data_IF_146326443301
#
_entry.id   IF_146326443301
#
_cell.length_a   1.000
_cell.length_b   1.000
_cell.length_c   1.000
_cell.angle_alpha   90.00
_cell.angle_beta   90.00
_cell.angle_gamma   90.00
#
_symmetry.space_group_name_H-M   'P 1'
#
loop_
_entity.id
_entity.type
_entity.pdbx_description
1 polymer ?
#
# COMPACT_ATOMS: atom_id res chain seq x y z
N UNK A 1 -17.75 -22.60 4.04
CA UNK A 1 -17.23 -21.45 5.04
C UNK A 1 -16.59 -20.55 4.30
N UNK A 2 -17.21 -19.58 4.39
CA UNK A 2 -16.41 -18.09 3.80
C UNK A 2 -15.97 -17.74 5.11
N UNK A 3 -15.28 -17.61 5.62
CA UNK A 3 -14.38 -17.08 6.46
C UNK A 3 -14.32 -15.32 6.70
N UNK A 4 -15.16 -14.41 7.35
CA UNK A 4 -14.62 -12.92 7.27
C UNK A 4 -13.43 -12.11 6.56
N UNK A 5 -12.49 -13.17 7.25
CA UNK A 5 -10.85 -12.82 6.49
C UNK A 5 -10.34 -12.98 5.14
N UNK A 6 -11.19 -13.99 4.56
CA UNK A 6 -11.32 -13.62 2.60
C UNK A 6 -12.57 -12.81 2.33
N UNK A 7 -13.24 -12.41 3.20
CA UNK A 7 -14.25 -10.73 1.91
C UNK A 7 -12.94 -9.74 2.29
N UNK A 8 -12.17 -9.61 3.86
CA UNK A 8 -12.11 -8.19 3.95
C UNK A 8 -10.54 -8.40 2.81
N UNK A 9 -10.16 -9.67 2.81
CA UNK A 9 -8.72 -9.42 1.44
C UNK A 9 -9.55 -8.97 -0.12
N UNK A 10 -10.67 -9.10 -0.45
CA UNK A 10 -11.24 -9.19 -1.41
C UNK A 10 -11.59 -8.30 -1.57
N UNK A 11 -12.00 -7.52 -0.68
CA UNK A 11 -12.35 -6.16 -0.39
C UNK A 11 -11.24 -4.86 -0.72
N UNK A 12 -9.77 -5.31 -0.01
CA UNK A 12 -9.26 -4.68 -0.68
C UNK A 12 -8.43 -4.43 -1.76
N UNK A 13 -8.64 -5.88 -2.52
CA UNK A 13 -8.19 -5.42 -3.89
C UNK A 13 -9.25 -4.90 -4.95
N UNK A 14 -10.64 -5.07 -4.49
CA UNK A 14 -11.58 -4.25 -5.16
C UNK A 14 -11.38 -2.94 -5.10
N UNK A 15 -10.77 -2.39 -3.74
CA UNK A 15 -10.88 -0.98 -3.31
C UNK A 15 -9.54 -0.75 -4.49
N UNK A 16 -8.22 -1.03 -4.70
CA UNK A 16 -7.29 -1.01 -5.81
C UNK A 16 -7.53 -0.63 -6.86
N UNK A 17 -8.73 -1.71 -7.70
CA UNK A 17 -9.20 -1.69 -8.91
C UNK A 17 -10.17 -0.50 -9.03
N UNK A 18 -11.23 0.21 -7.74
CA UNK A 18 -11.66 1.31 -7.84
C UNK A 18 -10.72 2.76 -7.93
N UNK A 19 -9.56 2.79 -7.20
CA UNK A 19 -8.92 4.01 -7.71
C UNK A 19 -8.43 3.78 -8.84
N UNK A 20 -8.06 2.54 -9.63
CA UNK A 20 -7.40 2.97 -11.16
C UNK A 20 -8.78 3.15 -11.88
N UNK A 21 -9.86 2.75 -11.52
CA UNK A 21 -11.08 3.39 -12.27
C UNK A 21 -10.82 4.53 -12.08
N UNK A 22 -10.66 5.18 -11.12
CA UNK A 22 -10.90 6.81 -11.07
C UNK A 22 -9.94 7.36 -11.66
N UNK A 23 -8.42 6.69 -11.70
CA UNK A 23 -7.21 7.77 -12.23
C UNK A 23 -7.60 7.56 -14.08
N UNK A 24 -8.27 6.22 -14.38
CA UNK A 24 -8.25 6.54 -15.78
C UNK A 24 -9.46 7.08 -16.47
N UNK A 25 -10.18 7.16 -15.37
CA UNK A 25 -11.78 8.23 -15.86
C UNK A 25 -11.80 9.74 -15.27
N UNK A 26 -10.30 10.07 -15.14
CA UNK A 26 -9.76 11.31 -13.80
C UNK A 26 -10.51 12.64 -15.21
N UNK A 27 -10.87 12.85 -16.00
CA UNK A 27 -11.87 13.73 -16.51
C UNK A 27 -12.90 13.95 -15.97
N UNK A 28 -13.32 12.66 -15.30
CA UNK A 28 -14.89 12.99 -15.56
C UNK A 28 -14.77 12.61 -13.77
N UNK A 29 -13.73 12.00 -12.97
CA UNK A 29 -14.04 11.52 -11.58
C UNK A 29 -13.65 12.65 -10.61
N UNK A 30 -14.17 13.46 -10.06
CA UNK A 30 -14.09 14.81 -9.04
C UNK A 30 -12.86 14.00 -7.92
N UNK A 31 -12.79 13.03 -7.64
CA UNK A 31 -11.52 12.41 -6.44
C UNK A 31 -10.40 12.57 -7.40
N UNK A 32 -10.42 11.69 -8.48
CA UNK A 32 -9.15 11.59 -8.94
C UNK A 32 -8.56 13.18 -9.72
N UNK A 33 -9.52 13.52 -9.66
CA UNK A 33 -8.83 15.39 -10.22
C UNK A 33 -8.35 16.04 -8.89
N UNK A 34 -8.98 15.96 -7.38
CA UNK A 34 -8.77 16.19 -6.39
C UNK A 34 -7.07 15.52 -6.18
N UNK A 35 -6.93 14.37 -5.85
CA UNK A 35 -5.69 13.73 -6.29
C UNK A 35 -4.55 14.34 -6.77
N UNK A 36 -5.01 14.32 -8.46
CA UNK A 36 -3.76 15.30 -9.00
C UNK A 36 -3.81 16.53 -8.74
N UNK A 37 -4.86 17.55 -8.61
CA UNK A 37 -4.60 18.62 -8.06
C UNK A 37 -3.48 18.76 -6.98
N UNK A 38 -3.79 17.59 -6.09
CA UNK A 38 -2.41 17.84 -4.62
C UNK A 38 -1.34 17.35 -4.64
N UNK A 39 -1.29 16.71 -6.02
CA UNK A 39 -0.20 15.88 -6.48
C UNK A 39 0.55 16.86 -7.01
N UNK A 40 0.02 18.63 -7.38
CA UNK A 40 0.50 19.42 -7.69
C UNK A 40 0.36 19.84 -9.60
N UNK A 41 -0.29 18.56 -10.28
CA UNK A 41 -1.02 18.78 -11.65
C UNK A 41 -1.68 19.82 -11.75
N UNK A 42 -1.72 20.31 -12.82
CA UNK A 42 -2.38 21.28 -13.78
C UNK A 42 -3.18 20.36 -14.51
N UNK A 43 -4.47 20.02 -14.52
CA UNK A 43 -5.26 19.30 -14.92
C UNK A 43 -5.12 19.63 -16.28
N UNK A 44 -5.47 20.70 -16.78
CA UNK A 44 -5.28 21.25 -18.52
C UNK A 44 -4.44 20.74 -19.07
N UNK A 45 -3.44 20.43 -18.54
CA UNK A 45 -1.88 20.39 -19.36
C UNK A 45 -1.58 18.61 -19.21
N UNK A 46 -2.45 18.03 -18.45
CA UNK A 46 -2.53 16.58 -19.09
C UNK A 46 -3.16 15.82 -20.26
N UNK A 47 -1.90 15.12 -20.43
CA UNK A 47 -2.46 14.66 -21.81
C UNK A 47 -3.13 13.26 -21.83
N UNK A 48 -2.65 11.92 -20.93
CA UNK A 48 -3.33 10.72 -20.77
C UNK A 48 -2.73 10.21 -19.51
N UNK A 49 -3.50 9.77 -18.75
CA UNK A 49 -2.71 9.11 -17.43
C UNK A 49 -3.20 7.66 -17.72
N UNK A 50 -1.67 6.48 -17.60
CA UNK A 50 -1.98 5.37 -17.42
C UNK A 50 -1.96 4.68 -16.01
N UNK A 51 -2.26 3.22 -15.49
CA UNK A 51 -2.39 2.72 -14.51
C UNK A 51 -1.47 1.25 -14.38
N UNK A 52 -0.84 0.70 -13.31
CA UNK A 52 -0.17 -0.43 -13.27
C UNK A 52 -0.97 -0.77 -11.83
N UNK A 53 -0.75 -1.93 -11.64
CA UNK A 53 -0.95 -2.77 -10.53
C UNK A 53 0.66 -3.04 -10.09
N UNK A 54 0.95 -2.99 -8.80
CA UNK A 54 2.22 -3.45 -8.53
C UNK A 54 1.95 -4.33 -7.20
N UNK A 55 2.84 -5.43 -7.53
CA UNK A 55 2.95 -6.49 -6.68
C UNK A 55 3.80 -6.97 -5.51
N UNK A 56 4.72 -7.59 -4.60
CA UNK A 56 5.63 -7.36 -3.99
C UNK A 56 6.27 -6.38 -3.34
N UNK A 57 5.35 -4.76 -3.94
CA UNK A 57 6.45 -3.56 -3.85
C UNK A 57 5.24 -2.81 -2.43
N UNK A 58 5.44 -1.48 -2.04
CA UNK A 58 5.67 -1.00 -0.75
C UNK A 58 4.59 -0.45 -1.84
N UNK A 59 4.26 0.04 -2.98
CA UNK A 59 3.26 0.80 -3.63
C UNK A 59 2.54 -0.51 -4.33
N UNK A 60 1.25 0.12 -4.48
CA UNK A 60 0.05 -0.99 -4.98
C UNK A 60 -0.57 -0.53 -6.16
N UNK A 61 -0.48 0.84 -6.46
CA UNK A 61 -0.23 1.28 -7.55
C UNK A 61 0.71 2.02 -8.34
N UNK A 62 0.92 1.98 -9.50
CA UNK A 62 1.73 3.26 -10.06
C UNK A 62 0.88 3.85 -11.26
N UNK A 63 1.03 5.20 -11.07
CA UNK A 63 0.19 6.44 -12.16
C UNK A 63 1.15 6.70 -12.47
N UNK A 64 0.98 6.96 -14.57
CA UNK A 64 2.11 7.61 -15.52
C UNK A 64 0.86 9.15 -15.57
N UNK A 65 1.81 9.82 -15.80
CA UNK A 65 1.22 11.31 -15.98
C UNK A 65 1.75 11.86 -17.10
N UNK A 66 1.33 11.75 -18.51
CA UNK A 66 1.87 12.69 -19.51
C UNK A 66 1.41 14.13 -19.83
N UNK A 67 2.17 15.02 -19.34
CA UNK A 67 2.06 16.50 -19.70
C UNK A 67 2.49 16.77 -21.00
N UNK A 68 1.33 17.59 -22.17
CA UNK A 68 1.37 18.20 -23.43
C UNK A 68 2.11 18.88 -23.84
N UNK A 69 2.82 20.09 -22.69
CA UNK A 69 4.01 20.59 -23.14
C UNK A 69 5.26 20.66 -23.48
N UNK A 70 6.20 19.04 -22.59
CA UNK A 70 7.32 18.93 -22.30
C UNK A 70 7.35 17.84 -22.68
N UNK A 71 6.62 16.97 -23.17
CA UNK A 71 6.89 15.02 -23.37
C UNK A 71 7.59 14.94 -22.06
N UNK A 72 6.97 15.27 -20.94
CA UNK A 72 7.27 14.42 -19.79
C UNK A 72 6.11 13.55 -19.26
N UNK A 73 6.58 12.21 -19.20
CA UNK A 73 6.30 11.47 -18.73
C UNK A 73 6.53 11.67 -17.15
N UNK A 74 5.83 11.73 -15.88
CA UNK A 74 6.00 11.69 -14.81
C UNK A 74 5.15 10.30 -14.04
N UNK A 75 6.00 9.96 -12.94
CA UNK A 75 5.49 8.67 -12.52
C UNK A 75 5.24 8.76 -10.72
N UNK A 76 3.91 8.43 -10.27
CA UNK A 76 3.72 8.57 -9.46
C UNK A 76 3.15 7.09 -8.64
N UNK A 77 3.87 7.08 -7.19
CA UNK A 77 3.99 5.69 -6.81
C UNK A 77 2.65 5.64 -5.38
N UNK A 78 1.59 5.53 -5.82
CA UNK A 78 0.80 5.18 -4.62
C UNK A 78 0.48 3.81 -3.68
N UNK A 79 0.39 4.26 -2.42
CA UNK A 79 0.14 2.43 -1.29
C UNK A 79 -1.40 3.08 -1.13
N UNK A 80 -2.35 2.26 -1.43
CA UNK A 80 -3.76 2.44 -1.06
C UNK A 80 -4.18 1.27 0.20
N UNK A 81 -5.16 2.07 1.23
CA UNK A 81 -4.93 1.56 2.44
C UNK A 81 -7.01 1.79 2.36
N UNK A 82 -7.58 0.77 2.43
CA UNK A 82 -8.85 0.36 2.56
C UNK A 82 -9.24 0.60 4.51
N UNK A 83 -10.23 1.20 4.74
CA UNK A 83 -10.57 1.72 6.16
C UNK A 83 -12.31 1.45 6.21
N UNK A 84 -12.67 0.32 6.62
CA UNK A 84 -14.43 0.12 6.46
C UNK A 84 -14.40 0.57 8.13
N UNK A 85 -14.21 0.78 9.10
CA UNK A 85 -14.19 1.02 10.54
C UNK A 85 -14.16 2.66 10.55
N UNK A 86 -14.84 3.32 11.58
CA UNK A 86 -13.91 4.45 12.61
C UNK A 86 -12.47 4.44 13.02
N UNK A 87 -12.17 3.13 13.14
CA UNK A 87 -11.21 2.87 13.57
C UNK A 87 -10.28 1.58 13.08
N UNK A 88 -10.12 1.53 12.40
CA UNK A 88 -9.55 0.53 11.45
C UNK A 88 -8.27 0.22 11.27
N UNK A 89 -7.96 -1.12 11.24
CA UNK A 89 -6.18 -1.42 11.55
C UNK A 89 -5.90 -1.92 10.63
N UNK A 90 -4.66 -1.60 9.79
CA UNK A 90 -3.99 -2.08 8.42
C UNK A 90 -2.64 -2.82 8.75
N UNK A 91 -2.36 -4.08 8.17
CA UNK A 91 -1.19 -4.18 7.74
C UNK A 91 -0.47 -3.27 7.00
N UNK A 92 0.68 -2.78 7.37
CA UNK A 92 1.40 -2.03 6.69
C UNK A 92 2.80 -2.88 5.96
N UNK A 93 3.20 -3.74 6.93
CA UNK A 93 4.31 -4.22 6.97
C UNK A 93 4.30 -5.73 7.70
N UNK A 94 4.76 -6.99 7.20
CA UNK A 94 4.95 -7.97 8.29
C UNK A 94 6.25 -8.88 7.37
N UNK A 95 6.84 -9.57 7.88
CA UNK A 95 8.03 -10.58 8.03
C UNK A 95 8.21 -11.12 8.97
N UNK A 96 9.36 -12.09 8.79
CA UNK A 96 9.90 -12.81 10.42
C UNK A 96 10.82 -11.63 10.68
N UNK A 97 10.97 -11.91 12.26
CA UNK A 97 12.07 -10.94 12.73
C UNK A 97 13.59 -11.37 11.95
N UNK A 98 14.03 -11.93 11.14
CA UNK A 98 15.58 -11.78 10.61
C UNK A 98 15.28 -11.18 9.68
N UNK A 99 14.50 -10.76 9.44
CA UNK A 99 14.26 -10.15 7.89
C UNK A 99 14.44 -8.51 8.23
N UNK A 100 13.90 -8.39 9.49
CA UNK A 100 13.92 -6.89 10.61
C UNK A 100 15.79 -6.38 10.96
N UNK A 101 16.16 -7.88 11.26
CA UNK A 101 17.36 -8.28 12.02
C UNK A 101 18.38 -7.44 10.81
N UNK A 102 18.49 -8.21 9.10
CA UNK A 102 19.07 -8.19 7.97
C UNK A 102 18.83 -6.67 8.13
N UNK A 103 17.72 -5.94 7.91
CA UNK A 103 17.37 -4.61 7.60
C UNK A 103 18.19 -2.99 8.30
N UNK A 104 17.88 -3.55 9.78
CA UNK A 104 18.48 -2.85 10.55
C UNK A 104 19.80 -2.88 11.51
N UNK A 105 20.45 -4.11 11.42
CA UNK A 105 21.29 -4.44 12.34
C UNK A 105 20.97 -4.65 14.09
N UNK A 106 19.95 -5.30 13.80
CA UNK A 106 19.58 -5.26 14.94
C UNK A 106 20.29 -6.56 16.20
N UNK A 107 20.90 -5.61 17.56
CA UNK A 107 21.97 -6.77 18.48
C UNK A 107 20.81 -7.70 18.48
N UNK A 108 21.63 -8.99 19.08
CA UNK A 108 21.51 -10.19 19.20
C UNK A 108 20.23 -10.25 20.41
N UNK A 109 20.34 -9.81 21.67
CA UNK A 109 19.87 -9.79 22.61
C UNK A 109 18.41 -9.14 22.23
N UNK A 110 18.41 -8.06 21.64
CA UNK A 110 16.81 -7.61 21.26
C UNK A 110 16.10 -8.32 20.16
N UNK A 111 16.80 -9.07 19.26
CA UNK A 111 16.72 -10.36 18.11
C UNK A 111 15.98 -11.47 18.97
N UNK A 112 16.58 -11.68 20.14
CA UNK A 112 15.81 -12.81 20.75
C UNK A 112 14.26 -12.74 21.40
N UNK A 113 14.55 -11.15 22.17
CA UNK A 113 13.71 -10.70 22.35
C UNK A 113 12.26 -10.75 21.61
N UNK A 114 12.88 -10.29 20.67
CA UNK A 114 11.11 -10.33 19.33
C UNK A 114 10.79 -11.65 19.28
N UNK A 115 12.38 -12.49 19.09
CA UNK A 115 11.19 -13.69 18.70
C UNK A 115 10.67 -14.74 19.81
N UNK A 116 10.60 -14.27 20.90
CA UNK A 116 9.63 -14.90 21.96
C UNK A 116 8.50 -13.99 22.13
N UNK A 117 8.56 -12.67 21.65
CA UNK A 117 7.84 -11.98 21.47
C UNK A 117 6.59 -12.60 20.62
N UNK A 118 7.17 -12.44 19.05
CA UNK A 118 6.35 -13.08 18.16
C UNK A 118 5.73 -14.93 18.11
N UNK A 119 6.82 -15.34 19.11
CA UNK A 119 6.49 -16.56 18.94
C UNK A 119 7.17 -17.54 18.25
N UNK A 120 8.08 -17.39 17.50
CA UNK A 120 8.79 -17.71 16.93
C UNK A 120 9.74 -18.70 17.44
N UNK A 121 10.33 -18.36 19.35
CA UNK A 121 10.78 -18.93 20.25
C UNK A 121 9.33 -19.55 21.14
N UNK A 122 9.45 -20.97 21.63
CA UNK A 122 8.93 -21.09 22.56
C UNK A 122 9.06 -20.51 23.90
N UNK A 123 7.86 -19.95 24.73
CA UNK A 123 8.01 -19.31 26.04
C UNK A 123 9.02 -20.55 26.57
N UNK A 124 9.45 -19.22 27.42
CA UNK A 124 10.67 -19.82 28.13
C UNK A 124 10.60 -20.00 29.61
N UNK A 125 9.42 -19.69 30.06
CA UNK A 125 8.86 -20.00 31.21
C UNK A 125 7.68 -21.04 30.79
N UNK A 126 7.45 -22.00 31.94
CA UNK A 126 6.01 -22.81 31.78
C UNK A 126 5.07 -22.19 32.40
N UNK A 127 4.17 -22.50 31.66
CA UNK A 127 2.52 -21.61 32.35
C UNK A 127 2.36 -22.11 33.82
N UNK A 128 2.23 -21.58 34.76
CA UNK A 128 2.42 -21.63 36.36
C UNK A 128 0.61 -22.18 36.06
#
# INVERSE_FOLDING_TARGET
>A
MNSKGSLIAKDGFKNEKDIINKFNNWENDIDAQKWLKIMGYNLKEIEYIKTEILHGYKTDIQVHIAIKLIEVLDTQNIQVKLVSTPYGFNQIDKRWVNKYVEMWNIPDDITRLLKYFTGELKPYKKKR
#
